data_IF_472291347767
#
_entry.id   IF_472291347767
#
_cell.length_a   1.000
_cell.length_b   1.000
_cell.length_c   1.000
_cell.angle_alpha   90.00
_cell.angle_beta   90.00
_cell.angle_gamma   90.00
#
_symmetry.space_group_name_H-M   'P 1'
#
loop_
_entity.id
_entity.type
_entity.pdbx_description
1 polymer ?
#
# COMPACT_ATOMS: atom_id res chain seq x y z
N UNK A 1 3.65 -10.18 -18.64
CA UNK A 1 3.65 -8.96 -16.93
C UNK A 1 3.70 -10.47 -16.15
N UNK A 2 5.04 -9.94 -15.36
CA UNK A 2 4.46 -10.85 -13.78
C UNK A 2 4.74 -10.08 -12.60
N UNK A 3 4.49 -10.64 -11.26
CA UNK A 3 4.16 -9.67 -10.06
C UNK A 3 5.85 -8.92 -9.97
N UNK A 4 6.65 -9.59 -10.11
CA UNK A 4 7.72 -9.21 -9.73
C UNK A 4 8.34 -7.93 -10.52
N UNK A 5 7.92 -7.58 -11.87
CA UNK A 5 8.18 -6.88 -12.63
C UNK A 5 7.17 -5.60 -12.52
N UNK A 6 6.39 -5.67 -11.67
CA UNK A 6 5.37 -4.68 -11.45
C UNK A 6 6.25 -4.15 -10.28
N UNK A 7 6.49 -4.63 -9.35
CA UNK A 7 7.17 -4.65 -7.92
C UNK A 7 8.59 -3.60 -8.39
N UNK A 8 9.08 -4.26 -9.27
CA UNK A 8 10.64 -3.50 -9.99
C UNK A 8 10.40 -2.29 -10.50
N UNK A 9 9.26 -1.86 -11.33
CA UNK A 9 8.49 -0.66 -11.47
C UNK A 9 8.34 0.07 -10.55
N UNK A 10 7.84 -0.10 -9.71
CA UNK A 10 7.23 0.61 -8.21
C UNK A 10 8.47 0.96 -7.71
N UNK A 11 9.41 0.23 -7.23
CA UNK A 11 11.09 0.50 -7.05
C UNK A 11 11.51 1.26 -7.42
N UNK A 12 11.80 1.24 -8.57
CA UNK A 12 12.33 2.16 -9.76
C UNK A 12 11.44 3.42 -9.16
N UNK A 13 10.03 3.66 -9.36
CA UNK A 13 9.25 4.83 -9.45
C UNK A 13 9.54 5.35 -8.33
N UNK A 14 9.93 4.72 -6.79
CA UNK A 14 10.74 4.79 -5.53
C UNK A 14 11.63 5.81 -5.72
N UNK A 15 12.56 5.07 -6.22
CA UNK A 15 14.07 5.79 -6.66
C UNK A 15 13.71 7.14 -6.93
N UNK A 16 13.02 7.31 -8.18
CA UNK A 16 13.19 8.48 -8.75
C UNK A 16 11.97 9.66 -7.86
N UNK A 17 11.24 9.39 -7.26
CA UNK A 17 10.30 10.17 -6.13
C UNK A 17 11.44 10.80 -4.94
N UNK A 18 12.07 9.68 -4.39
CA UNK A 18 13.51 9.73 -3.61
C UNK A 18 14.41 11.09 -4.00
N UNK A 19 14.60 10.84 -5.74
CA UNK A 19 15.34 11.96 -6.01
C UNK A 19 14.95 13.18 -6.16
N UNK A 20 13.71 13.21 -6.64
CA UNK A 20 12.99 14.61 -6.74
C UNK A 20 12.36 15.18 -5.63
N UNK A 21 12.53 14.53 -4.29
CA UNK A 21 11.87 14.74 -3.30
C UNK A 21 10.42 14.86 -2.90
N UNK A 22 10.15 14.37 -3.87
CA UNK A 22 8.50 14.26 -3.72
C UNK A 22 7.65 13.08 -2.10
N UNK A 23 8.14 13.40 -1.74
CA UNK A 23 8.03 12.29 -0.03
C UNK A 23 6.87 13.42 0.28
N UNK A 24 7.36 14.59 0.62
CA UNK A 24 6.55 15.69 1.26
C UNK A 24 4.81 15.80 0.25
N UNK A 25 5.23 16.06 -1.22
CA UNK A 25 3.75 16.20 -1.80
C UNK A 25 2.76 15.18 -1.84
N UNK A 26 3.41 13.66 -1.52
CA UNK A 26 2.36 12.19 -1.15
C UNK A 26 1.54 12.52 0.14
N UNK A 27 2.18 13.30 1.03
CA UNK A 27 2.14 13.25 2.11
C UNK A 27 0.90 14.79 2.13
N UNK A 28 1.31 15.65 1.69
CA UNK A 28 0.52 16.72 1.65
C UNK A 28 -1.41 16.34 0.87
N UNK A 29 -1.22 15.41 0.01
CA UNK A 29 -2.01 15.26 -0.83
C UNK A 29 -2.60 14.37 0.09
N UNK A 30 -1.97 13.27 0.98
CA UNK A 30 -2.90 12.24 1.83
C UNK A 30 -3.38 13.11 2.90
N UNK A 31 -3.07 14.27 3.26
CA UNK A 31 -3.58 14.67 4.58
C UNK A 31 -4.71 16.13 4.07
N UNK A 32 -4.95 16.20 3.01
CA UNK A 32 -5.58 16.85 2.70
C UNK A 32 -7.15 16.70 2.58
N UNK A 33 -7.55 18.00 3.39
CA UNK A 33 -9.01 18.53 4.16
C UNK A 33 -10.05 17.67 2.90
N UNK A 34 -9.91 17.36 1.61
CA UNK A 34 -10.45 16.78 0.43
C UNK A 34 -10.35 15.08 0.64
N UNK A 35 -9.27 14.90 0.79
CA UNK A 35 -8.92 13.15 1.20
C UNK A 35 -9.87 13.03 2.32
N UNK A 36 -9.87 13.89 3.30
CA UNK A 36 -10.64 14.00 4.98
C UNK A 36 -11.71 13.38 4.52
N UNK A 37 -12.69 14.65 4.06
CA UNK A 37 -14.04 14.71 3.26
C UNK A 37 -14.35 13.40 2.72
N UNK A 38 -13.84 13.30 1.24
CA UNK A 38 -14.12 11.94 0.73
C UNK A 38 -13.78 10.09 1.26
N UNK A 39 -13.47 10.15 2.49
CA UNK A 39 -13.09 9.33 2.78
C UNK A 39 -13.85 8.79 4.55
N UNK A 40 -14.44 10.09 4.83
CA UNK A 40 -15.40 10.29 6.13
C UNK A 40 -16.64 8.92 6.13
N UNK A 41 -16.39 8.69 7.13
CA UNK A 41 -18.02 7.61 7.07
C UNK A 41 -19.49 8.28 6.75
N UNK A 42 -20.02 7.78 6.07
CA UNK A 42 -21.68 8.55 5.77
C UNK A 42 -22.62 7.92 6.42
N UNK A 43 -22.60 8.80 8.67
CA UNK A 43 -23.61 8.12 9.19
C UNK A 43 -25.05 8.40 8.55
N UNK A 44 -25.57 7.04 7.97
CA UNK A 44 -26.68 7.26 7.70
C UNK A 44 -27.63 6.87 9.04
N UNK A 45 -28.20 8.22 9.75
CA UNK A 45 -28.51 8.38 10.85
C UNK A 45 -30.25 7.88 10.21
N UNK A 46 -29.96 6.88 10.80
CA UNK A 46 -31.38 6.02 10.84
C UNK A 46 -32.60 6.46 11.36
N UNK A 47 -33.16 7.50 11.02
CA UNK A 47 -34.58 7.76 11.51
C UNK A 47 -35.37 6.67 12.49
N UNK A 48 -34.94 6.70 13.44
CA UNK A 48 -36.09 6.13 14.19
C UNK A 48 -37.06 6.53 14.29
N UNK A 49 -38.41 5.95 13.01
CA UNK A 49 -39.55 5.87 13.24
C UNK A 49 -40.35 5.52 14.17
N UNK A 50 -41.27 6.35 14.60
CA UNK A 50 -41.98 6.12 15.89
C UNK A 50 -42.91 4.86 15.94
N UNK A 51 -42.58 4.24 16.53
CA UNK A 51 -44.11 3.00 16.78
C UNK A 51 -44.88 2.41 15.55
N UNK A 52 -44.57 0.59 16.06
CA UNK A 52 -45.65 0.05 15.31
C UNK A 52 -46.32 0.10 14.29
N UNK A 53 -46.32 -0.95 13.69
CA UNK A 53 -47.13 -1.99 13.02
C UNK A 53 -46.67 -3.01 11.91
N UNK A 54 -46.12 -4.38 12.45
CA UNK A 54 -46.42 -5.47 11.11
C UNK A 54 -45.21 -6.42 11.61
N UNK A 55 -45.41 -7.44 12.28
CA UNK A 55 -44.50 -8.54 12.15
C UNK A 55 -44.09 -9.23 10.84
N UNK A 56 -43.25 -9.40 10.15
CA UNK A 56 -42.77 -10.69 9.34
C UNK A 56 -42.39 -11.36 10.18
N UNK A 57 -42.58 -12.95 9.70
CA UNK A 57 -42.09 -14.26 10.40
C UNK A 57 -41.10 -14.27 9.82
N UNK A 58 -39.62 -14.33 10.50
CA UNK A 58 -38.84 -15.75 10.72
C UNK A 58 -37.53 -15.09 11.50
N UNK A 59 -37.30 -15.50 12.47
CA UNK A 59 -36.21 -15.98 12.93
C UNK A 59 -35.03 -16.48 12.72
N UNK A 60 -33.99 -16.54 12.26
CA UNK A 60 -32.96 -17.13 12.35
C UNK A 60 -32.16 -16.88 13.67
N UNK A 61 -32.58 -17.75 14.87
CA UNK A 61 -31.43 -17.69 15.69
C UNK A 61 -30.15 -18.06 15.89
N UNK A 62 -29.08 -17.40 15.69
CA UNK A 62 -27.61 -17.64 16.26
C UNK A 62 -27.71 -16.93 17.57
N UNK A 63 -28.10 -18.67 17.87
CA UNK A 63 -27.28 -18.26 19.68
C UNK A 63 -25.77 -18.80 19.29
N UNK A 64 -24.91 -18.25 19.91
CA UNK A 64 -23.64 -18.56 20.60
C UNK A 64 -22.42 -17.65 19.67
N UNK A 65 -21.99 -16.88 20.74
CA UNK A 65 -20.75 -16.25 21.29
C UNK A 65 -20.51 -15.29 20.46
N UNK A 66 -20.99 -14.22 20.24
CA UNK A 66 -20.18 -12.73 19.29
C UNK A 66 -19.51 -12.60 21.07
N UNK A 67 -18.32 -13.43 20.68
CA UNK A 67 -17.17 -12.58 21.58
C UNK A 67 -16.79 -10.89 20.94
N UNK A 68 -17.60 -10.46 21.64
CA UNK A 68 -17.42 -8.98 21.73
C UNK A 68 -15.87 -8.66 22.54
N UNK A 69 -14.89 -8.99 21.68
CA UNK A 69 -13.62 -8.78 22.14
C UNK A 69 -13.72 -6.97 21.83
N UNK A 70 -14.35 -6.45 23.05
CA UNK A 70 -13.80 -4.78 23.47
C UNK A 70 -12.49 -4.60 23.10
N UNK A 71 -12.02 -3.97 22.13
CA UNK A 71 -10.44 -3.42 22.10
C UNK A 71 -10.09 -3.18 23.29
N UNK A 72 -9.41 -3.26 24.25
CA UNK A 72 -8.54 -3.30 24.92
C UNK A 72 -7.84 -1.97 24.24
N UNK A 73 -7.80 -1.06 24.60
CA UNK A 73 -7.12 0.14 24.00
C UNK A 73 -5.62 -0.48 25.14
N UNK A 74 -4.94 -1.15 23.80
CA UNK A 74 -3.41 -1.41 24.28
C UNK A 74 -2.51 0.15 23.25
N UNK A 75 -2.87 1.02 24.48
CA UNK A 75 -1.96 2.14 24.20
C UNK A 75 -0.46 1.84 23.93
N UNK A 76 -0.59 1.37 22.42
CA UNK A 76 1.15 1.22 21.92
C UNK A 76 1.86 2.40 22.76
N UNK A 77 3.14 2.06 23.43
CA UNK A 77 3.96 3.03 24.21
C UNK A 77 4.46 3.74 22.93
N UNK A 78 4.39 3.49 21.87
CA UNK A 78 5.31 4.39 20.70
C UNK A 78 4.27 5.29 19.73
N UNK A 79 3.09 5.34 20.13
CA UNK A 79 2.29 6.60 19.74
C UNK A 79 2.59 7.77 19.36
N UNK A 80 3.52 8.20 20.34
CA UNK A 80 4.18 9.75 20.21
C UNK A 80 6.00 10.24 19.17
N UNK A 81 6.06 8.96 18.54
CA UNK A 81 7.20 9.46 17.78
C UNK A 81 7.06 9.82 16.00
N UNK A 82 7.40 10.45 16.09
CA UNK A 82 7.51 10.82 14.61
C UNK A 82 8.78 9.60 13.57
N UNK A 83 7.51 8.65 12.84
CA UNK A 83 8.35 7.64 12.12
C UNK A 83 8.06 6.27 12.35
N UNK A 84 6.79 5.93 12.90
CA UNK A 84 6.54 4.49 12.71
C UNK A 84 5.96 4.35 11.62
N UNK A 85 6.37 3.14 10.54
CA UNK A 85 6.00 2.19 9.62
C UNK A 85 5.15 0.97 9.86
N UNK A 86 5.10 0.89 10.79
CA UNK A 86 4.49 -0.69 11.05
C UNK A 86 5.32 -1.76 11.31
N UNK A 87 6.40 -1.72 11.75
CA UNK A 87 7.55 -2.72 11.94
C UNK A 87 8.42 -2.17 12.97
N UNK A 88 8.89 -3.18 13.73
CA UNK A 88 9.75 -3.01 15.27
C UNK A 88 11.20 -2.62 14.89
N UNK A 89 11.91 -2.37 13.61
CA UNK A 89 13.08 -1.64 13.21
C UNK A 89 13.23 -1.42 12.07
N UNK A 90 13.85 -0.16 11.52
CA UNK A 90 14.14 0.00 10.69
C UNK A 90 15.42 -0.79 10.03
N UNK A 91 15.65 -1.21 8.92
CA UNK A 91 16.22 -2.11 8.35
C UNK A 91 18.01 -0.91 7.98
N UNK A 92 18.89 -1.39 8.14
CA UNK A 92 19.96 -0.25 7.75
C UNK A 92 20.32 -0.06 5.91
N UNK A 93 20.41 0.69 5.38
CA UNK A 93 20.77 0.69 3.82
C UNK A 93 22.13 0.36 4.04
N UNK A 94 22.54 -0.37 2.80
CA UNK A 94 23.99 -0.40 2.27
C UNK A 94 24.52 0.93 2.23
N UNK A 95 25.69 1.26 2.38
CA UNK A 95 26.19 2.22 1.78
C UNK A 95 26.42 2.55 0.67
N UNK A 96 25.47 3.43 -0.10
CA UNK A 96 25.47 3.71 -1.44
C UNK A 96 26.45 4.87 -1.86
N UNK A 97 27.53 4.76 -2.82
CA UNK A 97 28.28 6.03 -3.07
C UNK A 97 27.80 6.84 -4.12
N UNK A 98 26.88 6.93 -5.42
CA UNK A 98 26.13 7.79 -6.05
C UNK A 98 24.65 7.00 -6.23
N UNK A 99 23.78 8.60 -7.07
CA UNK A 99 22.82 7.90 -7.09
C UNK A 99 22.24 6.85 -7.95
N UNK A 100 23.26 6.95 -9.46
CA UNK A 100 23.45 6.37 -10.13
C UNK A 100 23.28 4.48 -9.84
N UNK A 101 23.60 4.58 -8.49
CA UNK A 101 24.66 2.74 -8.11
C UNK A 101 22.88 2.44 -7.58
N UNK A 102 21.82 3.09 -7.32
CA UNK A 102 20.95 2.73 -6.76
C UNK A 102 20.29 2.15 -7.82
N UNK A 103 20.64 2.23 -9.15
CA UNK A 103 19.68 1.70 -10.39
C UNK A 103 21.00 0.13 -10.58
N UNK A 104 21.19 -0.15 -10.48
CA UNK A 104 22.54 -1.22 -10.76
C UNK A 104 21.47 -2.45 -10.36
N UNK A 105 21.82 -3.34 -11.26
CA UNK A 105 21.32 -4.88 -11.17
C UNK A 105 21.55 -5.45 -9.73
N UNK A 106 22.72 -5.03 -8.68
CA UNK A 106 23.06 -5.40 -7.98
C UNK A 106 22.67 -4.75 -6.69
N UNK A 107 22.31 -3.65 -6.82
CA UNK A 107 21.71 -2.42 -6.02
C UNK A 107 20.02 -2.61 -6.19
N UNK A 108 19.60 -3.29 -7.01
CA UNK A 108 17.99 -3.44 -7.25
C UNK A 108 17.49 -4.61 -6.75
N UNK A 109 18.68 -5.99 -7.10
CA UNK A 109 18.56 -7.38 -6.51
C UNK A 109 18.48 -7.31 -4.71
N UNK A 110 19.52 -6.53 -3.89
CA UNK A 110 19.85 -6.31 -2.47
C UNK A 110 18.50 -6.03 -2.06
N UNK A 111 17.90 -4.68 -2.39
CA UNK A 111 16.66 -4.02 -2.06
C UNK A 111 15.46 -4.77 -2.17
N UNK A 112 15.11 -5.15 -3.34
CA UNK A 112 14.08 -6.17 -3.76
C UNK A 112 13.91 -7.51 -3.15
N UNK A 113 15.31 -8.10 -2.94
CA UNK A 113 15.04 -9.47 -2.76
C UNK A 113 15.58 -10.85 -3.82
N UNK A 114 15.26 -10.07 -4.61
CA UNK A 114 15.27 -10.51 -5.99
C UNK A 114 16.59 -11.52 -6.28
N UNK A 115 17.06 -12.37 -7.14
CA UNK A 115 18.15 -12.85 -7.32
C UNK A 115 18.41 -11.36 -8.84
N UNK A 116 19.61 -11.48 -9.13
CA UNK A 116 20.12 -10.38 -10.31
C UNK A 116 19.68 -11.14 -11.56
N UNK A 117 19.60 -12.32 -11.92
CA UNK A 117 19.25 -12.77 -13.04
C UNK A 117 17.15 -12.25 -13.07
N UNK A 118 16.50 -12.77 -12.16
CA UNK A 118 15.36 -12.06 -11.82
C UNK A 118 14.85 -10.49 -11.90
N UNK A 119 15.67 -10.03 -11.91
CA UNK A 119 15.92 -8.55 -12.44
C UNK A 119 16.15 -8.42 -13.51
N UNK A 120 17.04 -8.97 -13.72
CA UNK A 120 17.79 -8.53 -15.13
C UNK A 120 16.69 -8.63 -16.55
N UNK A 121 16.17 -9.58 -16.18
CA UNK A 121 14.94 -10.43 -17.19
C UNK A 121 13.47 -10.00 -17.00
N UNK A 122 12.96 -9.34 -15.88
CA UNK A 122 12.12 -8.04 -15.22
C UNK A 122 12.47 -6.81 -15.90
N UNK A 123 13.77 -5.96 -16.32
CA UNK A 123 14.26 -5.46 -16.70
C UNK A 123 13.28 -5.31 -18.84
N UNK A 124 14.15 -6.20 -19.02
CA UNK A 124 14.01 -6.63 -20.06
C UNK A 124 12.40 -6.90 -20.53
N UNK A 125 11.90 -7.77 -20.08
CA UNK A 125 10.43 -7.40 -20.04
C UNK A 125 9.64 -5.99 -19.85
N UNK A 126 10.05 -5.46 -19.02
CA UNK A 126 9.36 -4.14 -18.62
C UNK A 126 9.65 -2.93 -20.26
N UNK A 127 11.17 -2.92 -20.43
CA UNK A 127 11.80 -2.59 -21.77
C UNK A 127 10.60 -2.91 -22.88
N UNK A 128 10.33 -4.16 -22.98
CA UNK A 128 9.84 -4.87 -24.58
C UNK A 128 8.45 -4.48 -24.32
N UNK A 129 7.66 -3.92 -22.90
CA UNK A 129 6.51 -3.99 -22.64
C UNK A 129 6.29 -1.90 -22.57
N UNK A 130 7.33 -1.70 -23.08
CA UNK A 130 7.48 0.18 -22.88
C UNK A 130 7.37 0.77 -21.93
N UNK A 131 7.27 0.32 -20.47
CA UNK A 131 7.29 0.73 -19.16
C UNK A 131 8.30 0.86 -18.61
N UNK A 132 9.37 0.40 -19.22
CA UNK A 132 11.21 1.08 -19.43
C UNK A 132 11.15 1.87 -20.04
N UNK A 133 11.79 3.05 -19.74
CA UNK A 133 12.15 4.21 -21.52
C UNK A 133 13.97 4.40 -20.50
N UNK A 134 14.53 4.86 -21.40
CA UNK A 134 15.82 4.74 -22.05
C UNK A 134 15.84 6.81 -21.63
N UNK A 135 16.59 7.09 -20.31
CA UNK A 135 16.95 8.44 -20.07
C UNK A 135 18.26 8.63 -21.01
N UNK A 136 18.18 9.96 -22.01
CA UNK A 136 19.40 10.32 -22.32
C UNK A 136 20.12 10.77 -21.85
N UNK A 137 19.65 11.58 -20.74
CA UNK A 137 20.68 12.86 -19.82
C UNK A 137 21.63 11.92 -19.12
N UNK A 138 20.70 11.19 -18.77
CA UNK A 138 21.87 10.06 -17.32
C UNK A 138 21.68 8.71 -17.79
N UNK A 139 21.40 8.24 -19.18
CA UNK A 139 22.04 7.13 -19.36
C UNK A 139 21.40 5.63 -18.95
N UNK A 140 20.28 5.92 -17.74
CA UNK A 140 19.39 5.37 -16.94
C UNK A 140 18.06 5.07 -17.40
N UNK A 141 17.57 3.71 -16.70
CA UNK A 141 16.12 3.23 -17.83
C UNK A 141 15.83 4.01 -16.39
N UNK A 142 14.81 4.62 -16.93
CA UNK A 142 13.25 5.37 -16.31
C UNK A 142 11.94 4.47 -16.70
N UNK A 143 11.32 4.56 -15.13
CA UNK A 143 9.96 4.42 -15.42
C UNK A 143 9.03 5.18 -15.97
N UNK A 144 8.61 4.30 -17.30
CA UNK A 144 7.06 5.12 -17.33
C UNK A 144 5.96 5.60 -16.36
N UNK A 145 6.35 6.83 -15.74
CA UNK A 145 5.08 6.53 -14.58
C UNK A 145 4.09 6.58 -14.60
N UNK A 146 3.13 7.13 -15.66
CA UNK A 146 1.95 7.96 -15.78
C UNK A 146 1.30 6.33 -16.60
N UNK A 147 2.35 5.38 -17.51
CA UNK A 147 1.99 4.38 -17.51
C UNK A 147 1.62 2.88 -16.51
N UNK A 148 2.77 3.24 -15.64
CA UNK A 148 2.44 2.69 -14.23
C UNK A 148 1.04 2.79 -13.59
N UNK A 149 0.94 4.09 -13.24
CA UNK A 149 -0.27 4.40 -12.38
C UNK A 149 -1.20 4.03 -13.50
N UNK A 150 -1.59 4.19 -14.73
CA UNK A 150 -2.49 3.47 -15.83
C UNK A 150 -2.87 2.08 -15.30
N UNK A 151 -1.80 1.08 -15.34
CA UNK A 151 -2.20 0.14 -14.93
C UNK A 151 -2.74 -0.69 -13.55
N UNK A 152 -1.96 0.41 -12.53
CA UNK A 152 -2.23 0.28 -11.13
C UNK A 152 -3.48 0.29 -11.14
N UNK A 153 -4.39 1.52 -11.60
CA UNK A 153 -5.42 1.99 -11.66
C UNK A 153 -6.41 0.86 -12.58
N UNK A 154 -6.59 0.47 -13.52
CA UNK A 154 -7.48 -0.16 -14.26
C UNK A 154 -7.05 -2.16 -14.36
N UNK A 155 -5.90 -2.09 -14.37
CA UNK A 155 -5.21 -3.61 -14.61
C UNK A 155 -5.14 -4.67 -13.02
N UNK A 156 -4.59 -3.72 -12.36
CA UNK A 156 -3.92 -4.47 -11.18
C UNK A 156 -5.16 -5.41 -10.38
N UNK A 157 -5.76 -5.01 -10.09
CA UNK A 157 -6.78 -5.97 -9.48
C UNK A 157 -7.63 -6.93 -10.44
N UNK A 158 -7.36 -7.17 -11.42
CA UNK A 158 -7.75 -8.16 -12.00
C UNK A 158 -6.46 -9.06 -12.27
N UNK A 159 -5.32 -8.38 -12.74
CA UNK A 159 -4.38 -8.98 -12.47
C UNK A 159 -3.50 -9.71 -11.53
N UNK A 160 -3.87 -9.56 -10.58
CA UNK A 160 -3.26 -9.78 -9.41
C UNK A 160 -4.27 -9.46 -8.33
N UNK A 161 -5.43 -10.32 -8.37
CA UNK A 161 -6.49 -10.59 -7.02
C UNK A 161 -6.51 -10.76 -5.84
N UNK A 162 -6.52 -10.04 -4.82
CA UNK A 162 -6.46 -10.14 -3.22
C UNK A 162 -7.96 -10.41 -2.80
N UNK A 163 -8.09 -11.75 -2.01
CA UNK A 163 -8.25 -12.99 -1.22
C UNK A 163 -8.25 -12.11 0.25
N UNK A 164 -8.64 -11.44 1.38
CA UNK A 164 -8.71 -11.32 2.58
C UNK A 164 -9.01 -12.86 3.47
N UNK A 165 -7.55 -12.89 3.77
CA UNK A 165 -7.45 -14.85 4.44
C UNK A 165 -7.51 -14.10 5.90
N UNK A 166 -6.72 -15.28 6.87
CA UNK A 166 -6.83 -15.46 7.73
C UNK A 166 -6.38 -14.57 8.81
N UNK A 167 -6.55 -13.77 9.99
CA UNK A 167 -6.24 -13.22 11.37
C UNK A 167 -5.04 -13.58 11.58
N UNK A 168 -4.07 -12.41 11.10
CA UNK A 168 -2.45 -12.68 11.69
C UNK A 168 -1.68 -11.33 11.43
N UNK A 169 -0.63 -11.64 12.69
CA UNK A 169 0.51 -10.56 12.69
C UNK A 169 1.12 -10.27 11.33
N UNK A 170 0.93 -9.05 10.85
CA UNK A 170 2.14 -8.25 9.81
C UNK A 170 2.42 -6.94 9.76
N UNK A 171 2.78 -6.70 8.65
CA UNK A 171 2.73 -4.98 8.26
C UNK A 171 1.77 -4.49 7.82
N UNK A 172 1.07 -3.80 8.35
CA UNK A 172 -0.25 -2.97 7.72
C UNK A 172 -0.14 -2.31 6.10
N UNK A 173 -1.53 -2.65 5.46
CA UNK A 173 -1.32 -2.00 4.04
C UNK A 173 -2.66 -1.77 3.58
N UNK A 174 -2.54 -0.92 2.58
CA UNK A 174 -3.54 -0.16 2.13
C UNK A 174 -4.00 0.93 2.99
N UNK A 175 -5.41 1.53 3.05
CA UNK A 175 -5.78 2.58 4.43
C UNK A 175 -5.56 2.60 5.27
N UNK A 176 -5.18 1.01 5.53
CA UNK A 176 -4.62 1.08 6.83
C UNK A 176 -2.85 1.08 7.57
N UNK A 177 -2.37 1.16 6.21
CA UNK A 177 -0.76 1.79 6.22
C UNK A 177 -0.75 3.01 7.10
N UNK A 178 0.20 2.93 7.98
CA UNK A 178 -0.08 4.32 9.39
C UNK A 178 0.29 5.67 8.39
N UNK A 179 0.85 5.90 7.48
CA UNK A 179 1.15 6.48 6.41
C UNK A 179 0.03 7.63 5.79
N UNK A 180 -0.94 6.29 5.66
CA UNK A 180 -2.56 6.56 5.05
C UNK A 180 -3.31 6.71 5.93
N UNK A 181 -3.19 6.15 7.22
CA UNK A 181 -4.50 6.00 8.20
C UNK A 181 -5.12 7.59 9.00
N UNK A 182 -4.04 8.23 9.16
CA UNK A 182 -4.66 9.67 9.32
C UNK A 182 -5.79 9.89 9.25
N UNK A 183 -6.43 9.70 8.14
CA UNK A 183 -7.81 9.81 7.90
C UNK A 183 -8.65 8.77 7.47
N UNK A 184 -7.96 7.64 7.90
CA UNK A 184 -9.11 6.48 7.91
C UNK A 184 -8.95 5.79 9.05
N UNK A 185 -9.78 6.36 10.26
CA UNK A 185 -9.65 5.19 11.36
C UNK A 185 -11.14 4.28 10.81
N UNK A 186 -10.63 3.20 10.56
CA UNK A 186 -11.55 2.29 10.28
C UNK A 186 -12.73 2.09 11.25
N UNK A 187 -13.91 2.34 10.73
CA UNK A 187 -15.24 2.04 11.68
C UNK A 187 -15.19 1.18 11.53
N UNK A 188 -14.32 0.07 12.93
CA UNK A 188 -14.69 -1.30 12.96
C UNK A 188 -14.31 -2.05 12.53
N UNK A 189 -13.38 -2.43 11.07
CA UNK A 189 -13.30 -2.96 9.87
C UNK A 189 -11.83 -3.79 10.64
N UNK A 190 -12.20 -4.90 9.81
CA UNK A 190 -10.51 -5.58 9.82
C UNK A 190 -9.66 -4.81 9.15
N UNK A 191 -8.09 -4.46 9.48
CA UNK A 191 -6.92 -3.84 8.81
C UNK A 191 -6.37 -5.01 7.93
N UNK A 192 -6.35 -5.02 6.83
CA UNK A 192 -5.47 -5.90 5.89
C UNK A 192 -3.81 -5.37 6.19
N UNK A 193 -3.03 -7.00 6.24
CA UNK A 193 -1.67 -6.66 6.52
C UNK A 193 -1.41 -7.93 5.46
N UNK A 194 -0.04 -6.85 5.25
CA UNK A 194 1.00 -8.48 4.88
C UNK A 194 1.27 -9.30 5.66
N UNK A 195 1.38 -10.64 5.91
CA UNK A 195 1.84 -11.33 6.93
C UNK A 195 3.51 -11.73 7.01
N UNK A 196 3.49 -10.80 8.50
CA UNK A 196 5.20 -10.85 8.90
C UNK A 196 5.54 -10.86 10.08
N UNK A 197 6.79 -11.35 10.15
CA UNK A 197 6.63 -11.99 11.77
C UNK A 197 7.31 -10.34 12.69
N UNK A 198 7.90 -9.78 12.09
CA UNK A 198 7.92 -8.25 12.60
C UNK A 198 7.47 -7.28 12.55
N UNK A 199 5.95 -7.83 11.67
CA UNK A 199 4.63 -6.80 11.50
C UNK A 199 4.08 -6.11 13.04
N UNK A 200 4.06 -5.00 13.59
CA UNK A 200 3.77 -4.80 14.82
C UNK A 200 1.90 -5.02 14.75
N UNK A 201 1.38 -4.89 14.05
CA UNK A 201 -0.67 -4.83 13.56
C UNK A 201 -0.49 -6.38 13.61
N UNK A 202 -2.42 -6.61 14.55
CA UNK A 202 -3.04 -7.83 13.69
C UNK A 202 -4.01 -7.54 12.94
N UNK A 203 -4.24 -8.50 12.12
CA UNK A 203 -4.91 -7.79 10.68
C UNK A 203 -5.38 -8.98 9.94
N UNK A 204 -6.24 -8.93 8.92
CA UNK A 204 -6.56 -10.02 7.96
C UNK A 204 -5.56 -10.28 6.94
N UNK A 205 -4.85 -11.01 6.47
CA UNK A 205 -3.85 -11.25 5.72
C UNK A 205 -4.30 -10.95 4.26
N UNK A 206 -3.29 -10.77 3.91
CA UNK A 206 -3.55 -10.05 2.09
C UNK A 206 -2.13 -10.84 1.54
N UNK A 207 -2.41 -11.46 0.15
CA UNK A 207 -0.82 -11.52 -0.39
C UNK A 207 -0.46 -10.38 -1.05
N UNK A 208 0.97 -10.11 -0.72
CA UNK A 208 1.32 -8.98 -1.32
C UNK A 208 1.43 -9.31 -3.05
N UNK A 209 2.17 -8.26 -3.53
CA UNK A 209 2.25 -8.69 -5.02
C UNK A 209 3.04 -9.61 -5.24
N UNK A 210 4.62 -9.11 -4.29
CA UNK A 210 5.49 -10.46 -4.66
C UNK A 210 5.51 -10.77 -2.99
N UNK A 211 6.31 -11.89 -3.27
CA UNK A 211 6.43 -12.88 -1.80
C UNK A 211 7.93 -11.91 -1.04
N UNK A 212 8.53 -11.29 -1.37
CA UNK A 212 9.28 -10.25 -1.19
C UNK A 212 9.65 -8.72 -1.04
N UNK A 213 7.58 -8.73 -0.70
CA UNK A 213 7.55 -7.29 -0.57
C UNK A 213 7.63 -6.71 1.04
N UNK A 214 7.23 -8.01 1.88
CA UNK A 214 7.19 -7.22 3.07
C UNK A 214 9.08 -7.05 3.49
N UNK A 215 9.87 -7.86 3.16
CA UNK A 215 11.23 -6.93 3.26
C UNK A 215 11.60 -6.61 2.67
N UNK A 216 10.97 -5.98 1.49
CA UNK A 216 11.93 -4.92 0.59
C UNK A 216 11.43 -2.95 1.01
N UNK A 217 10.20 -3.58 1.28
CA UNK A 217 9.09 -2.16 2.18
C UNK A 217 10.28 -1.54 3.45
N UNK A 218 11.11 -2.59 4.09
CA UNK A 218 11.81 -1.88 5.32
C UNK A 218 12.59 -1.35 5.01
N UNK A 219 12.80 -1.58 3.59
CA UNK A 219 14.41 -0.63 3.15
C UNK A 219 14.47 0.60 2.47
N UNK A 220 12.86 0.51 2.47
CA UNK A 220 12.25 2.21 1.08
C UNK A 220 10.57 2.26 2.07
N UNK A 221 10.77 3.61 2.64
CA UNK A 221 9.56 4.28 2.68
C UNK A 221 8.76 4.54 1.91
N UNK A 222 9.20 5.17 0.68
CA UNK A 222 8.38 5.63 -0.65
C UNK A 222 7.39 4.55 -1.42
N UNK A 223 8.95 3.29 -1.67
CA UNK A 223 8.18 1.83 -1.85
C UNK A 223 7.28 1.34 -0.87
N UNK A 224 7.20 1.25 0.02
CA UNK A 224 6.00 0.82 1.03
C UNK A 224 4.83 1.92 0.91
N UNK A 225 4.61 3.12 1.28
CA UNK A 225 3.40 3.89 0.69
C UNK A 225 2.97 3.65 -0.51
N UNK A 226 3.75 3.25 -1.78
CA UNK A 226 3.26 3.43 -2.93
C UNK A 226 2.70 1.55 -3.09
N UNK A 227 3.50 0.97 -2.60
CA UNK A 227 2.80 -0.66 -2.30
C UNK A 227 1.26 -0.96 -1.48
N UNK A 228 1.64 0.15 -0.87
CA UNK A 228 0.03 0.05 0.27
C UNK A 228 -0.96 1.33 -0.90
N UNK A 229 -0.71 2.17 -1.22
CA UNK A 229 -1.22 2.55 -2.25
C UNK A 229 -2.28 1.56 -3.36
N UNK A 230 -1.06 0.75 -3.53
CA UNK A 230 -1.58 -0.53 -5.07
C UNK A 230 -2.85 -1.42 -4.23
N UNK A 231 -2.35 -1.58 -3.44
CA UNK A 231 -2.97 -2.52 -1.95
C UNK A 231 -4.35 -2.21 -1.67
N UNK A 232 -4.87 -0.39 -1.80
CA UNK A 232 -5.62 0.25 -1.34
C UNK A 232 -6.59 0.73 -2.69
N UNK A 233 -5.83 -0.22 -3.93
CA UNK A 233 -6.64 0.38 -5.09
C UNK A 233 -7.42 -1.47 -5.52
N UNK A 234 -6.30 -2.44 -4.90
CA UNK A 234 -6.40 -3.65 -5.65
C UNK A 234 -8.08 -4.54 -4.59
N UNK A 235 -8.25 -3.50 -3.36
CA UNK A 235 -9.29 -4.09 -2.13
C UNK A 235 -10.10 -3.02 -2.27
N UNK A 236 -9.91 -1.58 -2.50
CA UNK A 236 -11.22 -0.30 -2.12
C UNK A 236 -11.91 -0.63 -2.97
N UNK A 237 -13.26 0.16 -2.66
CA UNK A 237 -14.20 0.14 -3.08
C UNK A 237 -13.92 1.34 -3.71
N UNK A 238 -14.67 2.19 -5.09
CA UNK A 238 -14.55 3.35 -5.80
C UNK A 238 -14.53 4.95 -5.23
N UNK A 239 -14.85 5.13 -3.75
CA UNK A 239 -13.95 6.30 -3.32
C UNK A 239 -12.93 5.99 -2.75
N UNK A 240 -12.80 4.63 -2.49
CA UNK A 240 -11.05 4.48 -1.64
C UNK A 240 -10.06 4.28 -3.21
N UNK A 241 -10.61 3.77 -3.95
CA UNK A 241 -9.69 3.80 -5.34
C UNK A 241 -9.84 5.19 -6.09
N UNK A 242 -10.46 5.86 -6.21
CA UNK A 242 -10.31 7.04 -6.85
C UNK A 242 -8.91 8.17 -5.59
N UNK A 243 -9.30 7.95 -4.32
CA UNK A 243 -8.41 8.83 -2.98
C UNK A 243 -7.22 8.51 -3.49
N UNK A 244 -7.16 6.79 -3.42
CA UNK A 244 -5.57 6.24 -3.35
C UNK A 244 -4.66 6.50 -4.80
N UNK A 245 -5.32 7.01 -5.47
CA UNK A 245 -5.21 7.48 -6.84
C UNK A 245 -4.47 8.12 -7.25
N UNK A 246 -5.06 9.59 -6.34
CA UNK A 246 -4.59 10.58 -6.09
C UNK A 246 -3.25 11.10 -5.73
N UNK A 247 -3.56 10.56 -4.40
CA UNK A 247 -2.00 10.34 -3.53
C UNK A 247 -0.68 9.58 -4.32
N UNK A 248 -1.02 8.43 -4.96
CA UNK A 248 -0.28 7.80 -5.66
C UNK A 248 -0.18 8.67 -6.89
N UNK A 249 -0.73 9.54 -7.69
CA UNK A 249 -0.56 10.44 -8.37
C UNK A 249 0.35 11.26 -8.14
N UNK A 250 0.11 12.20 -6.97
CA UNK A 250 1.19 13.30 -6.42
C UNK A 250 2.55 12.50 -6.11
N UNK A 251 2.67 11.23 -5.64
CA UNK A 251 3.98 10.88 -4.97
C UNK A 251 4.34 10.80 -6.29
N UNK A 252 3.95 9.82 -7.34
CA UNK A 252 4.54 9.92 -8.48
C UNK A 252 5.24 11.26 -9.62
N UNK A 253 4.53 12.51 -8.78
CA UNK A 253 4.81 14.15 -9.37
C UNK A 253 4.17 13.80 -10.72
N UNK A 254 2.96 13.35 -10.77
CA UNK A 254 2.20 13.34 -12.39
C UNK A 254 1.28 14.85 -11.49
N UNK A 255 1.19 15.83 -12.65
CA UNK A 255 0.04 16.94 -12.87
C UNK A 255 -1.06 16.14 -13.16
#
# INVERSE_FOLDING_TARGET
MKSQDILLLFKMASLHAQEENLMGEMEAESNSDRVEELLRPYVVSRMTAGQSVGKPLVTYSTDGEDTLFLRREFDSPFADGPGWEGWAEPASDPPLTSWSDRYSLRALSASLGLSKSEVSNALARCRESGLLIHDYDTGLAKVHRRELLKITEYALKYFFPVKPGAMVRGIPTGFAAPALSKSIKSAGGLIPVWPDAQGTERGQAIEPLYKTVPEAVKKDRILYHYLALADAIRLGGPRECGVAISILKAGMGLK
#
